data_IF_730058877225
#
_entry.id   IF_730058877225
#
_cell.length_a   1.000
_cell.length_b   1.000
_cell.length_c   1.000
_cell.angle_alpha   90.00
_cell.angle_beta   90.00
_cell.angle_gamma   90.00
#
_symmetry.space_group_name_H-M   'P 1'
#
loop_
_entity.id
_entity.type
_entity.pdbx_description
1 polymer ?
#
# COMPACT_ATOMS: atom_id res chain seq x y z
N UNK A 1 17.08 -5.20 9.88
CA UNK A 1 16.28 -4.58 10.32
C UNK A 1 15.00 -4.53 9.90
N UNK A 2 14.47 -5.68 9.74
CA UNK A 2 13.00 -5.89 9.06
C UNK A 2 11.96 -5.13 8.66
N UNK A 3 11.78 -4.33 9.79
CA UNK A 3 10.58 -2.99 9.29
C UNK A 3 11.10 -2.20 8.81
N UNK A 4 12.34 -1.41 8.41
CA UNK A 4 12.97 -1.28 6.68
C UNK A 4 12.44 -1.52 5.58
N UNK A 5 12.81 -3.41 5.66
CA UNK A 5 11.83 -3.84 4.68
C UNK A 5 10.58 -3.87 4.13
N UNK A 6 9.76 -3.84 5.16
CA UNK A 6 8.14 -3.27 5.46
C UNK A 6 8.16 -2.15 5.41
N UNK A 7 8.80 -0.92 5.31
CA UNK A 7 8.77 0.19 5.08
C UNK A 7 8.81 0.43 3.65
N UNK A 8 9.91 0.01 3.24
CA UNK A 8 10.43 0.39 1.63
C UNK A 8 8.64 -0.87 0.56
N UNK A 9 8.27 -1.86 1.07
CA UNK A 9 7.29 -2.91 0.62
C UNK A 9 5.91 -2.12 0.77
N UNK A 10 5.75 -1.76 1.67
CA UNK A 10 4.10 -0.37 1.77
C UNK A 10 4.26 1.00 1.29
N UNK A 11 5.29 1.44 1.55
CA UNK A 11 5.86 2.63 0.09
C UNK A 11 5.46 2.65 -1.19
N UNK A 12 5.33 0.90 -1.83
CA UNK A 12 5.31 0.58 -2.76
C UNK A 12 3.77 -0.01 -3.64
N UNK A 13 3.37 -0.93 -1.96
CA UNK A 13 2.10 -1.44 -2.06
C UNK A 13 1.13 -0.36 -2.13
N UNK A 14 1.03 0.58 -1.50
CA UNK A 14 0.21 1.51 -1.47
C UNK A 14 -0.07 2.37 -3.05
N UNK A 15 0.97 2.18 -3.95
CA UNK A 15 1.26 3.17 -5.11
C UNK A 15 -0.51 2.82 -6.35
N UNK A 16 -0.39 1.27 -6.58
CA UNK A 16 -1.31 0.97 -7.36
C UNK A 16 -2.60 1.74 -6.94
N UNK A 17 -3.39 1.71 -5.81
CA UNK A 17 -4.77 2.16 -5.68
C UNK A 17 -4.47 3.86 -5.87
N UNK A 18 -3.72 4.68 -5.31
CA UNK A 18 -3.61 5.73 -6.05
C UNK A 18 -3.40 6.40 -6.94
N UNK A 19 -2.62 5.03 -8.11
CA UNK A 19 -2.86 5.78 -9.82
C UNK A 19 -3.99 4.94 -10.04
N UNK A 20 -4.75 4.05 -9.86
CA UNK A 20 -6.05 4.09 -9.79
C UNK A 20 -7.47 5.05 -9.92
N UNK A 21 -7.00 5.58 -8.70
CA UNK A 21 -7.90 7.13 -8.30
C UNK A 21 -7.38 7.95 -9.53
N UNK A 22 -5.97 8.34 -9.47
CA UNK A 22 -5.54 9.34 -10.35
C UNK A 22 -6.65 9.56 -11.92
N UNK A 23 -6.07 7.91 -12.72
CA UNK A 23 -6.80 7.82 -13.61
C UNK A 23 -8.56 7.74 -13.70
N UNK A 24 -9.33 7.21 -12.84
CA UNK A 24 -10.78 7.09 -12.83
C UNK A 24 -10.95 8.93 -12.09
N UNK A 25 -10.01 9.64 -11.55
CA UNK A 25 -10.85 11.03 -11.39
C UNK A 25 -11.03 11.85 -12.73
N UNK A 26 -9.37 11.40 -13.29
CA UNK A 26 -9.31 11.96 -14.88
C UNK A 26 -10.40 11.48 -15.66
N UNK A 27 -10.88 10.41 -15.63
CA UNK A 27 -12.09 9.71 -16.30
C UNK A 27 -12.80 10.41 -15.87
N UNK A 28 -13.30 10.36 -14.55
CA UNK A 28 -14.80 11.46 -13.98
C UNK A 28 -14.66 12.56 -14.44
N UNK A 29 -13.34 13.38 -14.59
CA UNK A 29 -13.51 14.93 -15.46
C UNK A 29 -13.92 14.95 -16.81
N UNK A 30 -13.48 13.87 -17.21
CA UNK A 30 -13.95 13.47 -18.81
C UNK A 30 -15.73 13.06 -18.83
N UNK A 31 -16.19 12.65 -17.51
CA UNK A 31 -17.61 12.82 -17.82
C UNK A 31 -18.15 11.11 -17.36
N UNK A 32 -16.72 10.43 -16.98
CA UNK A 32 -17.18 9.19 -16.23
C UNK A 32 -18.11 8.96 -15.30
N UNK A 33 -19.08 8.50 -15.28
CA UNK A 33 -19.97 8.44 -14.05
C UNK A 33 -20.67 7.47 -14.03
N UNK A 34 -21.39 7.21 -13.14
CA UNK A 34 -22.49 6.13 -12.30
C UNK A 34 -22.31 5.27 -11.00
N UNK A 35 -23.40 4.49 -10.61
CA UNK A 35 -22.75 3.62 -9.25
C UNK A 35 -22.04 2.98 -9.25
N UNK A 36 -21.58 1.66 -10.00
CA UNK A 36 -20.58 1.16 -10.48
C UNK A 36 -18.88 1.89 -10.39
N UNK A 37 -18.91 3.07 -10.65
CA UNK A 37 -17.88 3.97 -11.28
C UNK A 37 -17.34 4.61 -10.01
N UNK A 38 -18.59 4.94 -9.08
CA UNK A 38 -18.42 5.91 -7.99
C UNK A 38 -17.62 4.50 -6.79
N UNK A 39 -18.68 3.42 -6.84
CA UNK A 39 -17.95 2.47 -5.91
C UNK A 39 -17.11 2.07 -5.82
N UNK A 40 -16.12 1.80 -7.13
CA UNK A 40 -15.29 1.52 -7.17
C UNK A 40 -14.04 2.25 -7.11
N UNK A 41 -14.57 3.70 -7.19
CA UNK A 41 -13.46 4.67 -6.78
C UNK A 41 -13.45 4.61 -4.99
N UNK A 42 -14.46 4.35 -4.56
CA UNK A 42 -14.59 4.26 -2.97
C UNK A 42 -13.90 3.09 -2.42
N UNK A 43 -14.10 2.15 -3.04
CA UNK A 43 -13.05 0.75 -2.99
C UNK A 43 -11.41 0.81 -3.10
N UNK A 44 -10.81 1.25 -3.90
CA UNK A 44 -9.76 2.36 -4.28
C UNK A 44 -8.77 3.33 -3.53
N UNK A 45 -10.03 4.08 -2.64
CA UNK A 45 -9.69 5.25 -1.68
C UNK A 45 -9.62 4.36 -0.29
N UNK A 46 -10.57 3.42 -0.08
CA UNK A 46 -10.13 2.69 1.44
C UNK A 46 -9.36 1.94 1.23
N UNK A 47 -8.62 1.69 -0.06
CA UNK A 47 -7.31 0.52 -0.41
C UNK A 47 -5.84 1.38 -0.44
N UNK A 48 -6.22 2.62 -0.43
CA UNK A 48 -5.08 3.27 -1.15
C UNK A 48 -4.48 4.11 1.12
N UNK A 49 -6.07 4.28 1.29
CA UNK A 49 -5.99 4.78 2.88
C UNK A 49 -5.60 3.41 4.14
N UNK A 50 -5.95 1.55 4.12
CA UNK A 50 -5.36 1.18 4.20
C UNK A 50 -3.44 0.82 4.61
N UNK A 51 -3.25 0.65 3.00
CA UNK A 51 -2.20 0.62 2.95
C UNK A 51 -1.09 1.81 3.26
N UNK A 52 -1.81 3.12 3.51
CA UNK A 52 -1.13 4.50 4.10
C UNK A 52 -0.85 4.18 5.60
N UNK A 53 -1.49 3.03 6.23
CA UNK A 53 -1.82 2.93 7.81
C UNK A 53 -0.72 1.94 8.32
N UNK A 54 -0.53 0.80 7.41
CA UNK A 54 0.59 0.39 7.29
C UNK A 54 1.69 0.55 7.23
N UNK A 55 1.91 1.72 6.30
CA UNK A 55 3.11 2.98 6.33
C UNK A 55 3.43 2.89 7.67
N UNK A 56 2.62 3.73 7.95
CA UNK A 56 2.55 4.62 9.90
C UNK A 56 2.89 3.60 10.45
N UNK A 57 2.44 2.53 10.49
CA UNK A 57 2.86 1.58 11.29
C UNK A 57 4.06 1.26 11.70
N UNK A 58 4.83 1.28 10.32
CA UNK A 58 6.07 0.79 9.93
C UNK A 58 7.02 1.81 10.36
N UNK A 59 6.83 3.14 10.11
CA UNK A 59 7.41 4.33 10.21
C UNK A 59 7.51 4.36 12.02
N UNK A 60 6.61 4.11 12.42
CA UNK A 60 6.48 4.22 13.79
C UNK A 60 7.20 2.95 14.28
N UNK A 61 7.80 1.68 13.97
CA UNK A 61 8.22 0.66 14.46
C UNK A 61 9.71 1.01 14.30
N UNK A 62 10.57 2.24 13.19
CA UNK A 62 11.37 2.77 12.87
C UNK A 62 12.06 2.79 11.42
N UNK A 63 11.06 1.72 10.61
CA UNK A 63 10.94 1.38 9.64
C UNK A 63 12.00 2.46 8.34
N UNK A 64 11.45 3.59 8.64
CA UNK A 64 12.03 4.88 8.26
C UNK A 64 13.17 5.35 8.42
N UNK A 65 14.49 4.61 9.46
CA UNK A 65 15.36 5.34 10.00
C UNK A 65 16.42 5.75 9.02
N UNK A 66 16.44 5.00 8.08
CA UNK A 66 17.66 5.34 6.65
C UNK A 66 17.13 5.85 5.86
N UNK A 67 18.45 7.15 5.85
CA UNK A 67 17.99 7.98 4.98
C UNK A 67 18.46 6.70 3.26
N UNK A 68 18.85 6.02 3.32
CA UNK A 68 19.22 5.34 1.83
C UNK A 68 17.38 5.13 1.97
N UNK A 69 17.31 4.10 2.69
CA UNK A 69 15.84 3.29 2.53
C UNK A 69 14.59 4.15 1.96
N UNK A 70 14.53 5.41 2.54
CA UNK A 70 13.51 6.28 2.47
C UNK A 70 14.16 6.78 0.79
N UNK A 71 14.84 6.68 0.44
CA UNK A 71 15.88 7.08 -1.08
C UNK A 71 15.20 6.24 -1.94
N UNK A 72 15.30 5.06 -1.64
CA UNK A 72 14.98 3.91 -2.65
C UNK A 72 13.63 3.44 -2.76
N UNK A 73 13.06 3.83 -1.21
CA UNK A 73 11.12 3.85 -1.55
C UNK A 73 11.17 4.60 -2.19
N UNK A 74 11.02 5.93 -1.95
CA UNK A 74 10.24 7.19 -2.80
C UNK A 74 10.56 7.16 -4.63
N UNK A 75 11.87 6.59 -4.86
CA UNK A 75 12.63 6.27 -6.33
C UNK A 75 11.88 5.15 -6.81
N UNK A 76 11.67 4.22 -6.39
CA UNK A 76 10.58 2.97 -6.79
C UNK A 76 9.55 3.31 -6.62
N UNK A 77 8.56 4.08 -5.68
CA UNK A 77 7.43 4.55 -5.80
C UNK A 77 6.72 5.58 -6.78
N UNK A 78 7.77 6.41 -6.98
CA UNK A 78 7.61 7.46 -7.94
C UNK A 78 7.46 6.85 -9.62
N UNK A 79 8.47 5.95 -10.23
CA UNK A 79 8.46 5.09 -11.44
C UNK A 79 7.78 4.35 -11.67
N UNK A 80 7.31 3.29 -10.34
CA UNK A 80 6.15 3.00 -10.54
C UNK A 80 4.74 2.94 -10.41
N UNK A 81 4.43 4.16 -9.76
CA UNK A 81 3.20 4.83 -10.19
C UNK A 81 2.98 5.46 -11.18
N UNK A 82 4.02 6.08 -12.23
CA UNK A 82 3.90 6.27 -13.87
C UNK A 82 3.97 4.66 -14.19
N UNK A 83 4.48 3.81 -14.07
CA UNK A 83 3.93 2.67 -14.94
C UNK A 83 2.98 2.17 -14.49
N UNK A 84 1.96 1.98 -13.35
CA UNK A 84 0.61 1.66 -12.79
C UNK A 84 -0.44 2.64 -13.99
N UNK A 85 0.06 3.99 -13.40
CA UNK A 85 -1.14 4.78 -14.40
C UNK A 85 -1.25 4.51 -16.10
N UNK A 86 0.24 4.15 -16.30
CA UNK A 86 0.16 3.60 -17.88
C UNK A 86 -1.16 1.85 -18.20
N UNK A 87 -0.09 1.19 -17.66
CA UNK A 87 -1.40 0.01 -17.27
C UNK A 87 -2.46 -0.28 -17.28
N UNK A 88 -3.56 0.83 -16.34
CA UNK A 88 -4.42 1.27 -15.72
C UNK A 88 -5.06 1.67 -16.73
N UNK A 89 -4.79 2.61 -17.56
CA UNK A 89 -5.19 3.09 -18.27
C UNK A 89 -5.20 2.23 -19.77
N UNK A 90 -4.52 1.32 -20.19
CA UNK A 90 -4.56 0.14 -20.92
C UNK A 90 -5.11 -0.56 -20.86
N UNK A 91 -5.15 -1.84 -19.73
CA UNK A 91 -5.88 -2.51 -19.12
C UNK A 91 -5.87 -2.45 -17.77
N UNK A 92 -7.07 -2.60 -16.97
CA UNK A 92 -7.77 -2.69 -16.05
C UNK A 92 -6.97 -4.35 -15.62
N UNK A 93 -7.64 -5.15 -16.56
CA UNK A 93 -7.36 -6.34 -15.76
C UNK A 93 -5.62 -6.42 -15.04
N UNK A 94 -4.90 -6.35 -16.30
CA UNK A 94 -3.91 -6.48 -16.32
C UNK A 94 -3.08 -5.64 -14.51
N UNK A 95 -3.54 -4.55 -14.66
CA UNK A 95 -3.09 -3.79 -13.72
C UNK A 95 -3.76 -4.14 -11.94
N UNK A 96 -4.70 -4.49 -12.29
CA UNK A 96 -5.59 -5.56 -11.58
C UNK A 96 -4.47 -6.88 -10.93
N UNK A 97 -4.01 -7.47 -11.52
CA UNK A 97 -3.39 -8.76 -11.93
C UNK A 97 -1.59 -8.56 -10.91
N UNK A 98 -1.36 -7.21 -11.53
CA UNK A 98 -0.03 -6.87 -10.92
C UNK A 98 -0.19 -6.37 -9.56
N UNK A 99 -1.42 -5.68 -9.12
CA UNK A 99 -1.34 -5.61 -7.56
C UNK A 99 -1.59 -6.84 -6.90
N UNK A 100 -2.37 -7.87 -7.36
CA UNK A 100 -2.73 -9.12 -6.55
C UNK A 100 -1.41 -9.68 -6.50
N UNK A 101 -0.27 -10.12 -7.54
CA UNK A 101 0.80 -10.28 -7.23
C UNK A 101 1.79 -9.37 -6.44
N UNK A 102 1.74 -8.31 -6.00
CA UNK A 102 2.41 -7.39 -4.66
C UNK A 102 1.91 -7.74 -3.33
N UNK A 103 0.18 -7.66 -3.81
CA UNK A 103 -0.54 -8.57 -2.22
C UNK A 103 -0.32 -9.84 -1.88
N UNK A 104 0.29 -10.98 -2.87
CA UNK A 104 0.53 -12.18 -2.61
C UNK A 104 1.99 -11.80 -1.80
N UNK A 105 2.91 -11.41 -2.04
CA UNK A 105 4.46 -11.34 -1.97
C UNK A 105 4.02 -10.79 -0.82
N UNK A 106 3.49 -9.62 -0.33
CA UNK A 106 3.89 -9.03 1.00
C UNK A 106 2.64 -10.09 1.40
N UNK A 107 2.06 -10.87 1.76
CA UNK A 107 1.52 -11.82 2.52
C UNK A 107 2.44 -13.02 2.41
N UNK A 108 3.11 -13.36 2.09
CA UNK A 108 4.07 -14.11 2.38
C UNK A 108 5.28 -13.44 3.05
N UNK A 109 5.29 -12.42 2.68
CA UNK A 109 7.00 -11.90 3.95
C UNK A 109 6.52 -11.52 5.11
N UNK A 110 4.90 -11.10 5.17
CA UNK A 110 4.41 -10.84 6.38
C UNK A 110 4.37 -12.19 7.07
N UNK A 111 3.89 -13.35 6.64
CA UNK A 111 3.61 -14.62 7.16
C UNK A 111 5.16 -15.46 7.49
N UNK A 112 5.99 -15.47 6.84
CA UNK A 112 7.26 -15.88 7.24
C UNK A 112 7.88 -15.06 7.97
N UNK A 113 7.90 -13.92 8.45
CA UNK A 113 7.83 -12.81 9.35
C UNK A 113 7.40 -13.30 10.71
N UNK A 114 6.23 -13.86 10.73
CA UNK A 114 5.25 -13.87 12.04
C UNK A 114 5.40 -15.47 12.61
N UNK A 115 5.84 -16.15 11.22
CA UNK A 115 6.36 -17.86 11.45
C UNK A 115 7.69 -17.60 12.82
N UNK A 116 8.58 -16.90 11.99
CA UNK A 116 10.04 -16.76 12.82
C UNK A 116 9.17 -15.51 14.21
N UNK A 117 9.29 -14.65 14.51
CA UNK A 117 9.06 -13.38 15.25
C UNK A 117 8.13 -13.90 16.55
N UNK A 118 6.72 -14.47 15.80
CA UNK A 118 5.33 -14.50 16.63
C UNK A 118 5.09 -14.63 17.92
N UNK A 119 6.23 -15.34 18.61
CA UNK A 119 6.12 -15.90 20.09
C UNK A 119 6.81 -14.00 20.87
N UNK A 120 7.73 -13.55 20.31
CA UNK A 120 8.14 -12.71 20.54
C UNK A 120 6.75 -11.04 20.38
N UNK A 121 6.44 -11.07 19.33
CA UNK A 121 5.92 -9.91 18.63
C UNK A 121 4.67 -9.80 19.91
N UNK A 122 3.93 -10.89 19.85
CA UNK A 122 2.86 -10.88 21.30
C UNK A 122 3.67 -10.23 23.16
N UNK A 123 4.60 -10.58 23.05
CA UNK A 123 4.93 -9.28 24.24
C UNK A 123 5.15 -8.17 24.18
N UNK A 124 4.94 -7.80 22.75
CA UNK A 124 5.60 -6.05 22.80
C UNK A 124 4.06 -5.63 22.54
N UNK A 125 4.72 -4.49 23.52
CA UNK A 125 3.44 -3.65 22.88
C UNK A 125 2.89 -3.20 21.58
N UNK A 126 1.97 -2.81 21.13
CA UNK A 126 0.76 -2.43 20.17
C UNK A 126 1.10 -0.93 20.08
N UNK A 127 1.77 -0.80 18.74
CA UNK A 127 2.39 1.02 18.51
C UNK A 127 0.79 1.94 18.35
N UNK A 128 1.04 2.42 19.04
CA UNK A 128 -0.44 3.79 19.29
C UNK A 128 -0.88 3.87 17.77
N UNK A 129 -0.18 4.01 16.59
CA UNK A 129 -0.93 4.13 15.44
C UNK A 129 -1.54 3.08 14.72
N UNK A 130 -1.42 1.68 14.63
CA UNK A 130 -1.73 0.68 14.46
C UNK A 130 -3.12 0.30 15.62
N UNK A 131 -3.09 0.54 17.15
CA UNK A 131 -4.51 0.74 18.15
C UNK A 131 -5.73 1.36 17.68
N UNK A 132 -5.47 2.67 17.05
CA UNK A 132 -6.33 3.90 16.80
C UNK A 132 -6.96 2.85 15.63
N UNK A 133 -5.99 2.82 14.75
CA UNK A 133 -6.49 2.40 13.42
C UNK A 133 -7.57 0.77 13.19
N UNK A 134 -7.14 0.01 14.35
CA UNK A 134 -7.55 -1.33 14.34
C UNK A 134 -8.81 -1.83 15.39
N UNK A 135 -8.77 -0.37 16.32
CA UNK A 135 -9.53 -0.36 17.46
C UNK A 135 -10.55 0.75 17.76
N UNK A 136 -10.49 1.78 17.30
CA UNK A 136 -10.94 2.90 17.30
C UNK A 136 -11.61 3.23 15.96
N UNK A 137 -11.49 2.95 14.48
CA UNK A 137 -12.16 3.06 13.63
C UNK A 137 -13.15 1.61 13.11
#
# INVERSE_FOLDING_TARGET
NDYARFFVLETVARVPYFAYLSVMHLQETFGARGPEFTERMRVHYAEADNELHHLLIMESLGGNASAVDRMVARSMAFGYYWYVVGVYLVSQQAAYHLSELIEDHAYHTYDAFLKSHGDELKQLPVPEVARTYYEDD
#
